data_IF_710071498976
#
_entry.id   IF_710071498976
#
_cell.length_a   1.000
_cell.length_b   1.000
_cell.length_c   1.000
_cell.angle_alpha   90.00
_cell.angle_beta   90.00
_cell.angle_gamma   90.00
#
_symmetry.space_group_name_H-M   'P 1'
#
loop_
_entity.id
_entity.type
_entity.pdbx_description
1 polymer ?
#
# COMPACT_ATOMS: atom_id res chain seq x y z
N UNK A 1 -12.40 -22.90 -30.07
CA UNK A 1 -11.97 -22.84 -29.18
C UNK A 1 -11.16 -22.00 -28.81
N UNK A 2 -10.94 -21.47 -27.29
CA UNK A 2 -10.16 -20.23 -27.14
C UNK A 2 -8.92 -21.14 -26.65
N UNK A 3 -7.63 -21.01 -26.79
CA UNK A 3 -6.30 -21.81 -26.71
C UNK A 3 -6.48 -21.47 -25.29
N UNK A 4 -5.89 -22.94 -24.07
CA UNK A 4 -5.49 -22.53 -22.61
C UNK A 4 -5.00 -22.09 -22.15
N UNK A 5 -3.58 -21.85 -22.72
CA UNK A 5 -2.48 -20.76 -22.50
C UNK A 5 -3.22 -19.54 -22.32
N UNK A 6 -3.49 -19.25 -23.73
CA UNK A 6 -4.41 -17.87 -23.77
C UNK A 6 -5.23 -17.43 -22.65
N UNK A 7 -6.83 -18.51 -22.34
CA UNK A 7 -6.95 -18.55 -21.02
C UNK A 7 -6.36 -17.85 -19.84
N UNK A 8 -5.47 -18.81 -19.45
CA UNK A 8 -5.00 -18.88 -18.59
C UNK A 8 -3.80 -17.15 -18.03
N UNK A 9 -3.81 -16.38 -19.40
CA UNK A 9 -3.20 -14.85 -19.34
C UNK A 9 -4.27 -14.26 -18.95
N UNK A 10 -5.20 -14.58 -19.50
CA UNK A 10 -6.90 -13.37 -19.31
C UNK A 10 -7.12 -13.43 -18.11
N UNK A 11 -7.04 -14.95 -16.87
CA UNK A 11 -7.49 -15.30 -15.68
C UNK A 11 -6.18 -14.58 -14.47
N UNK A 12 -4.79 -14.19 -15.05
CA UNK A 12 -4.14 -13.55 -14.46
C UNK A 12 -4.30 -12.36 -14.72
N UNK A 13 -4.52 -11.91 -15.95
CA UNK A 13 -5.07 -10.21 -15.82
C UNK A 13 -6.25 -10.24 -15.08
N UNK A 14 -7.73 -10.79 -14.94
CA UNK A 14 -8.78 -10.85 -14.02
C UNK A 14 -8.34 -10.13 -12.32
N UNK A 15 -7.22 -11.29 -12.06
CA UNK A 15 -6.72 -11.11 -10.75
C UNK A 15 -6.10 -9.92 -10.68
N UNK A 16 -5.32 -9.24 -11.68
CA UNK A 16 -4.53 -8.17 -11.16
C UNK A 16 -5.22 -7.18 -11.57
N UNK A 17 -6.18 -7.06 -12.27
CA UNK A 17 -7.41 -6.01 -12.15
C UNK A 17 -8.02 -6.03 -10.66
N UNK A 18 -8.66 -6.89 -10.27
CA UNK A 18 -8.88 -6.69 -8.82
C UNK A 18 -7.96 -6.52 -7.68
N UNK A 19 -6.97 -6.78 -7.91
CA UNK A 19 -5.66 -6.34 -7.35
C UNK A 19 -5.85 -5.44 -7.11
N UNK A 20 -5.61 -5.02 -8.11
CA UNK A 20 -5.29 -3.10 -8.45
C UNK A 20 -6.61 -2.23 -7.85
N UNK A 21 -8.02 -3.01 -7.99
CA UNK A 21 -9.34 -2.08 -7.74
C UNK A 21 -9.18 -1.24 -6.35
N UNK A 22 -9.90 -0.46 -6.08
CA UNK A 22 -9.97 0.29 -4.80
C UNK A 22 -10.60 -0.55 -3.96
N UNK A 23 -11.32 -1.47 -4.33
CA UNK A 23 -12.69 -1.98 -3.42
C UNK A 23 -11.99 -2.51 -2.23
N UNK A 24 -10.95 -3.15 -2.22
CA UNK A 24 -10.12 -4.23 -1.52
C UNK A 24 -10.43 -5.65 -1.14
N UNK A 25 -11.11 -5.80 -1.92
CA UNK A 25 -11.26 -7.28 -1.89
C UNK A 25 -11.32 -8.06 -3.27
N UNK A 26 -11.29 -9.60 -3.28
CA UNK A 26 -10.70 -10.27 -4.69
C UNK A 26 -11.88 -10.93 -4.74
N UNK A 27 -12.78 -11.08 -5.99
CA UNK A 27 -13.99 -12.09 -6.02
C UNK A 27 -12.70 -13.29 -6.87
N UNK A 28 -12.54 -14.75 -6.24
CA UNK A 28 -11.65 -15.35 -6.51
C UNK A 28 -12.60 -16.21 -7.73
N UNK A 29 -14.11 -16.17 -7.97
CA UNK A 29 -14.48 -16.88 -8.92
C UNK A 29 -14.79 -16.01 -10.13
N UNK A 30 -14.69 -14.70 -9.99
CA UNK A 30 -14.93 -13.53 -11.32
C UNK A 30 -14.34 -14.62 -12.58
N UNK A 31 -12.99 -15.07 -12.36
CA UNK A 31 -12.21 -15.51 -13.47
C UNK A 31 -13.45 -16.86 -13.94
N UNK A 32 -13.98 -17.43 -13.16
CA UNK A 32 -14.63 -18.99 -14.01
C UNK A 32 -15.85 -18.54 -14.38
N UNK A 33 -16.85 -17.39 -13.92
CA UNK A 33 -18.13 -16.79 -14.53
C UNK A 33 -17.67 -16.19 -15.75
N UNK A 34 -16.37 -15.44 -15.77
CA UNK A 34 -16.14 -14.61 -17.44
C UNK A 34 -15.78 -15.49 -18.69
N UNK A 35 -14.19 -16.75 -18.20
CA UNK A 35 -13.78 -17.20 -18.88
C UNK A 35 -14.20 -18.64 -19.00
N UNK A 36 -15.45 -19.25 -17.87
CA UNK A 36 -15.64 -20.71 -18.13
C UNK A 36 -14.17 -21.01 -16.90
N UNK A 37 -13.25 -21.47 -17.09
CA UNK A 37 -12.52 -21.97 -16.19
C UNK A 37 -11.62 -21.22 -15.48
N UNK A 38 -11.58 -21.69 -14.03
CA UNK A 38 -11.03 -21.16 -12.90
C UNK A 38 -9.56 -21.11 -13.11
N UNK A 39 -8.89 -20.15 -12.52
CA UNK A 39 -7.47 -19.97 -12.78
C UNK A 39 -6.67 -20.95 -11.88
N UNK A 40 -5.68 -21.05 -12.60
CA UNK A 40 -4.67 -22.53 -12.54
C UNK A 40 -3.64 -21.60 -11.14
N UNK A 41 -2.90 -22.76 -10.55
CA UNK A 41 -2.07 -22.73 -9.44
C UNK A 41 -1.29 -21.55 -9.54
N UNK A 42 -0.19 -21.51 -10.95
CA UNK A 42 0.73 -20.82 -11.53
C UNK A 42 -0.14 -19.09 -11.52
N UNK A 43 -1.08 -19.14 -12.12
CA UNK A 43 -1.56 -17.85 -11.86
C UNK A 43 -1.89 -17.13 -10.83
N UNK A 44 -2.54 -18.15 -9.38
CA UNK A 44 -2.14 -17.52 -8.50
C UNK A 44 -0.86 -16.83 -7.61
N UNK A 45 -0.07 -18.22 -7.95
CA UNK A 45 1.71 -17.59 -7.79
C UNK A 45 2.15 -16.35 -8.44
N UNK A 46 1.86 -16.11 -9.41
CA UNK A 46 1.60 -14.67 -10.04
C UNK A 46 1.47 -13.79 -9.84
N UNK A 47 -0.53 -13.58 -9.45
CA UNK A 47 -1.22 -13.01 -8.16
C UNK A 47 -0.78 -12.55 -7.19
N UNK A 48 -0.15 -13.93 -6.37
CA UNK A 48 -0.04 -13.52 -4.84
C UNK A 48 1.86 -12.31 -4.73
N UNK A 49 2.53 -12.81 -5.94
CA UNK A 49 3.92 -11.64 -6.10
C UNK A 49 3.61 -10.58 -6.47
N UNK A 50 2.55 -10.17 -7.63
CA UNK A 50 1.98 -9.13 -8.09
C UNK A 50 1.43 -8.45 -6.87
N UNK A 51 0.34 -9.27 -5.77
CA UNK A 51 -0.04 -8.42 -4.89
C UNK A 51 0.85 -7.80 -3.96
N UNK A 52 2.00 -8.93 -3.77
CA UNK A 52 3.13 -8.12 -3.05
C UNK A 52 3.91 -7.06 -3.05
N UNK A 53 4.22 -7.01 -4.34
CA UNK A 53 5.09 -5.72 -4.79
C UNK A 53 4.31 -4.90 -5.17
N UNK A 54 2.08 -4.72 -5.19
CA UNK A 54 2.16 -3.45 -5.09
C UNK A 54 1.72 -2.96 -3.83
N UNK A 55 1.37 -3.95 -2.61
CA UNK A 55 1.52 -3.85 -1.15
C UNK A 55 2.88 -3.19 -0.68
N UNK A 56 4.11 -3.52 -1.15
CA UNK A 56 5.01 -2.84 -1.15
C UNK A 56 5.66 -1.34 -1.30
N UNK A 57 5.01 -1.22 -2.60
CA UNK A 57 5.14 -0.14 -4.08
C UNK A 57 4.24 0.99 -2.57
N UNK A 58 3.13 0.36 -2.03
CA UNK A 58 2.08 1.93 -1.26
C UNK A 58 2.74 1.88 0.14
N UNK A 59 3.77 0.58 0.73
CA UNK A 59 4.35 0.60 1.95
C UNK A 59 5.37 2.31 1.84
N UNK A 60 6.23 2.15 0.31
CA UNK A 60 7.79 3.29 0.07
C UNK A 60 7.07 3.94 -0.41
N UNK A 61 5.45 4.13 -0.85
CA UNK A 61 5.23 5.95 -1.00
C UNK A 61 4.29 6.57 0.68
N UNK A 62 4.20 5.85 1.19
CA UNK A 62 3.58 6.09 2.75
C UNK A 62 4.68 6.27 3.42
N UNK A 63 5.82 5.59 3.47
CA UNK A 63 6.64 5.80 4.32
C UNK A 63 7.61 6.78 4.02
N UNK A 64 7.55 7.36 2.99
CA UNK A 64 8.40 8.94 2.45
C UNK A 64 7.17 10.12 2.63
N UNK A 65 5.87 9.84 2.58
CA UNK A 65 4.64 10.84 2.48
C UNK A 65 4.58 11.62 4.40
N UNK A 66 4.61 10.10 5.48
CA UNK A 66 5.16 10.21 6.68
C UNK A 66 6.71 11.17 6.97
N UNK A 67 7.39 10.74 6.82
CA UNK A 67 9.20 11.76 6.23
C UNK A 67 8.71 12.78 5.69
N UNK A 68 7.85 13.34 4.44
CA UNK A 68 8.12 14.82 4.21
C UNK A 68 7.22 15.14 5.05
N UNK A 69 6.26 14.93 5.70
CA UNK A 69 5.13 15.85 6.28
C UNK A 69 6.25 16.14 7.61
N UNK A 70 7.08 15.05 8.01
CA UNK A 70 7.77 15.73 9.48
C UNK A 70 8.97 16.80 8.83
N UNK A 71 9.50 16.47 7.68
CA UNK A 71 10.45 17.20 7.26
C UNK A 71 10.35 18.86 7.04
N UNK A 72 9.09 18.63 6.36
CA UNK A 72 8.20 20.12 6.27
C UNK A 72 8.28 20.77 7.48
N UNK A 73 7.50 19.94 8.35
CA UNK A 73 7.08 20.51 9.74
C UNK A 73 8.33 21.25 11.04
N UNK A 74 9.08 20.22 10.66
CA UNK A 74 10.31 20.43 11.74
C UNK A 74 10.93 21.63 11.04
N UNK A 75 11.00 21.74 9.28
CA UNK A 75 11.60 23.47 8.85
C UNK A 75 11.18 24.57 9.06
N UNK A 76 9.08 24.48 9.16
CA UNK A 76 8.95 25.67 10.08
C UNK A 76 9.06 26.02 10.96
N UNK A 77 8.96 24.70 11.90
CA UNK A 77 9.34 25.77 13.01
C UNK A 77 10.73 25.95 13.36
N UNK A 78 11.85 25.56 12.33
CA UNK A 78 13.56 25.83 12.76
C UNK A 78 13.15 27.37 12.12
N UNK A 79 12.52 27.81 10.96
CA UNK A 79 12.11 28.93 10.63
C UNK A 79 11.22 30.04 11.28
N UNK A 80 10.53 29.49 12.05
CA UNK A 80 9.62 30.16 13.15
C UNK A 80 10.65 30.87 14.05
N UNK A 81 11.58 29.98 14.74
CA UNK A 81 12.78 30.15 15.40
C UNK A 81 13.54 31.27 15.07
N UNK A 82 14.07 31.00 14.38
CA UNK A 82 14.91 32.14 13.48
C UNK A 82 14.31 33.75 13.60
N UNK A 83 13.32 33.45 13.28
CA UNK A 83 11.96 34.80 12.75
C UNK A 83 11.76 35.26 14.40
N UNK A 84 12.08 34.84 15.11
CA UNK A 84 11.16 35.27 16.29
C UNK A 84 12.62 35.49 17.32
N UNK A 85 13.58 34.50 17.17
CA UNK A 85 14.67 34.45 17.81
C UNK A 85 14.27 33.70 19.16
N UNK A 86 13.40 32.88 19.29
CA UNK A 86 13.10 32.25 20.49
C UNK A 86 13.43 30.50 20.47
N UNK A 87 13.90 30.06 21.60
CA UNK A 87 14.41 28.72 21.67
C UNK A 87 13.02 28.13 21.33
N UNK A 88 12.93 26.41 20.36
CA UNK A 88 11.54 25.76 20.14
C UNK A 88 11.62 24.64 21.84
N UNK A 89 10.01 25.19 22.17
CA UNK A 89 9.58 24.38 22.90
C UNK A 89 9.38 23.14 22.96
N UNK A 90 9.30 22.21 23.73
CA UNK A 90 9.11 20.64 24.23
C UNK A 90 8.02 20.54 23.62
N UNK A 91 6.67 20.98 23.45
CA UNK A 91 5.62 20.76 23.24
C UNK A 91 5.65 20.69 21.58
N UNK A 92 6.12 21.74 20.77
CA UNK A 92 6.61 21.85 19.54
C UNK A 92 7.27 21.11 19.06
N UNK A 93 8.31 20.41 19.40
CA UNK A 93 9.01 19.00 18.96
C UNK A 93 8.31 17.87 19.03
N UNK A 94 7.10 17.64 20.65
CA UNK A 94 6.44 16.57 20.55
C UNK A 94 5.51 15.90 19.19
N UNK A 95 5.19 17.41 19.05
CA UNK A 95 3.90 17.51 17.98
C UNK A 95 4.52 17.00 16.35
N UNK A 96 6.04 17.20 16.20
CA UNK A 96 6.79 16.32 15.25
C UNK A 96 6.57 15.15 14.98
N UNK A 97 6.21 14.23 16.69
CA UNK A 97 5.75 12.35 16.06
C UNK A 97 4.51 12.39 15.53
N UNK A 98 4.93 11.59 14.36
CA UNK A 98 2.96 11.10 14.18
C UNK A 98 3.01 9.60 14.06
N UNK A 99 1.54 9.30 14.48
CA UNK A 99 0.94 8.16 14.63
C UNK A 99 0.98 7.57 13.34
N UNK A 100 1.89 6.08 12.89
CA UNK A 100 2.30 5.62 12.42
C UNK A 100 0.48 4.02 12.15
N UNK A 101 -0.23 4.18 10.81
CA UNK A 101 -0.48 2.98 10.41
C UNK A 101 -0.18 1.74 11.59
N UNK A 102 -0.91 1.08 11.92
CA UNK A 102 -0.88 -0.23 12.85
C UNK A 102 -2.25 -1.24 12.38
N UNK A 103 -1.68 -2.34 12.70
CA UNK A 103 -2.58 -4.05 12.35
C UNK A 103 -2.73 -3.90 11.15
N UNK A 104 -1.70 -3.61 10.10
CA UNK A 104 -1.77 -4.24 8.77
C UNK A 104 -1.63 -6.00 8.87
N UNK A 105 -2.04 -6.33 8.34
CA UNK A 105 -2.50 -7.89 7.88
C UNK A 105 -0.62 -8.63 8.09
N UNK A 106 -0.57 -9.31 8.64
CA UNK A 106 0.52 -10.52 8.74
C UNK A 106 0.72 -10.86 6.83
N UNK A 107 1.69 -10.28 6.51
CA UNK A 107 1.94 -11.04 4.85
C UNK A 107 3.48 -11.72 4.70
N UNK A 108 3.63 -13.03 4.45
CA UNK A 108 4.95 -13.42 3.86
C UNK A 108 5.70 -12.84 2.40
N UNK A 109 6.13 -12.04 3.26
CA UNK A 109 7.29 -11.27 2.55
C UNK A 109 8.32 -11.03 2.52
N UNK A 110 9.35 -11.38 1.37
CA UNK A 110 10.88 -11.67 1.47
C UNK A 110 11.24 -12.89 0.49
N UNK A 111 11.60 -14.33 0.99
CA UNK A 111 12.19 -14.94 0.22
C UNK A 111 10.74 -15.65 -0.21
N UNK A 112 10.67 -15.80 -1.39
CA UNK A 112 8.98 -16.10 -2.16
C UNK A 112 9.58 -18.06 -2.54
N UNK A 113 10.11 -18.54 -2.35
CA UNK A 113 10.33 -20.01 -2.07
C UNK A 113 8.72 -21.00 -1.34
N UNK A 114 8.51 -20.40 -0.70
CA UNK A 114 7.25 -20.61 0.16
C UNK A 114 6.33 -20.90 -0.66
N UNK A 115 5.80 -20.02 -2.14
CA UNK A 115 4.77 -19.78 -2.91
C UNK A 115 5.03 -21.31 -3.95
N UNK A 116 5.79 -21.98 -3.98
CA UNK A 116 6.01 -23.31 -4.70
C UNK A 116 5.20 -24.25 -4.19
N UNK A 117 5.25 -24.46 -2.71
CA UNK A 117 5.29 -25.32 -1.67
C UNK A 117 4.09 -25.38 -1.15
N UNK A 118 2.53 -24.23 -1.77
CA UNK A 118 1.22 -24.18 -0.74
C UNK A 118 0.43 -24.75 -1.69
N UNK A 119 -0.86 -24.68 -1.45
CA UNK A 119 -1.93 -25.44 -2.24
C UNK A 119 -2.61 -23.64 -2.43
N UNK A 120 -3.64 -23.99 -3.55
CA UNK A 120 -4.29 -22.48 -4.08
C UNK A 120 -4.73 -21.99 -3.09
N UNK A 121 -5.52 -22.46 -1.91
CA UNK A 121 -6.46 -21.95 -1.22
C UNK A 121 -5.54 -20.87 0.09
N UNK A 122 -4.79 -21.24 0.07
CA UNK A 122 -2.97 -20.25 0.64
C UNK A 122 -2.80 -19.04 -0.17
N UNK A 123 -2.54 -19.52 -1.53
CA UNK A 123 -2.42 -18.33 -2.16
C UNK A 123 -3.66 -17.20 -2.25
N UNK A 124 -4.46 -17.85 -2.27
CA UNK A 124 -6.03 -16.87 -2.74
C UNK A 124 -5.98 -16.03 -1.36
N UNK A 125 -5.81 -16.80 0.06
CA UNK A 125 -5.94 -15.89 1.75
C UNK A 125 -4.94 -15.02 1.40
N UNK A 126 -3.60 -15.10 0.86
CA UNK A 126 -2.56 -13.93 1.20
C UNK A 126 -2.80 -13.36 -0.24
N UNK A 127 -3.23 -13.41 -1.41
CA UNK A 127 -3.67 -12.46 -2.29
C UNK A 127 -4.86 -11.23 -1.26
N UNK A 128 -5.83 -11.94 -0.93
CA UNK A 128 -7.09 -11.74 0.07
C UNK A 128 -6.32 -10.81 1.09
N UNK A 129 -5.16 -10.85 1.80
CA UNK A 129 -4.72 -10.25 3.01
C UNK A 129 -4.00 -8.75 2.35
N UNK A 130 -2.92 -9.62 1.25
CA UNK A 130 -2.27 -8.27 0.58
C UNK A 130 -3.15 -7.11 -0.09
N UNK A 131 -4.08 -7.33 -0.81
CA UNK A 131 -5.27 -6.49 -1.03
C UNK A 131 -6.21 -5.75 0.08
N UNK A 132 -6.07 -6.14 1.00
CA UNK A 132 -7.22 -5.80 2.58
C UNK A 132 -5.98 -4.61 2.95
N UNK A 133 -4.64 -5.40 3.21
CA UNK A 133 -3.41 -4.14 3.57
C UNK A 133 -3.49 -3.29 2.22
N UNK A 134 -3.42 -3.19 1.12
CA UNK A 134 -2.98 -2.01 0.01
C UNK A 134 -4.47 -0.95 0.18
N UNK A 135 -5.45 -2.06 1.00
CA UNK A 135 -6.73 -0.84 0.85
C UNK A 135 -6.44 0.21 2.61
N UNK A 136 -6.26 -0.54 3.43
CA UNK A 136 -5.57 -0.14 4.20
C UNK A 136 -4.68 1.06 4.16
N UNK A 137 -3.74 0.69 3.65
CA UNK A 137 -2.47 1.64 3.21
C UNK A 137 -3.08 3.17 2.34
N UNK A 138 -3.84 2.62 1.19
CA UNK A 138 -4.63 3.55 0.22
C UNK A 138 -5.61 4.81 1.94
N UNK A 139 -6.36 3.90 2.26
CA UNK A 139 -7.14 4.68 3.41
C UNK A 139 -6.23 5.77 4.89
N UNK A 140 -5.14 5.32 4.64
CA UNK A 140 -3.98 5.56 5.57
C UNK A 140 -3.24 7.19 5.05
N UNK A 141 -2.90 6.97 3.31
CA UNK A 141 -2.80 7.93 2.49
C UNK A 141 -3.42 9.06 2.78
N UNK A 142 -4.61 8.73 2.34
CA UNK A 142 -6.26 9.46 2.20
C UNK A 142 -5.88 10.48 3.33
N UNK A 143 -5.79 10.02 4.56
CA UNK A 143 -5.73 10.70 5.61
C UNK A 143 -4.38 11.67 6.10
N UNK A 144 -3.57 11.21 5.60
CA UNK A 144 -1.95 11.88 5.39
C UNK A 144 -1.99 12.79 4.30
N UNK A 145 -2.63 13.23 3.11
CA UNK A 145 -2.17 14.22 2.16
C UNK A 145 -3.11 15.51 2.44
N UNK A 146 -3.84 15.27 3.34
CA UNK A 146 -4.57 16.91 3.70
C UNK A 146 -3.05 17.10 4.67
N UNK A 147 -2.44 16.60 5.21
CA UNK A 147 -1.82 17.06 6.51
C UNK A 147 -0.29 17.20 5.72
N UNK A 148 0.03 17.17 4.88
CA UNK A 148 1.41 17.17 4.16
C UNK A 148 0.88 18.43 2.79
N UNK A 149 -0.31 18.75 2.70
CA UNK A 149 -0.57 19.98 2.13
C UNK A 149 -0.49 20.94 3.21
N UNK A 150 -1.11 21.18 4.24
CA UNK A 150 -0.83 22.03 5.32
C UNK A 150 0.55 22.06 5.89
N UNK A 151 1.21 20.99 5.77
CA UNK A 151 2.98 21.11 6.51
C UNK A 151 3.65 22.06 5.22
N UNK A 152 3.54 21.37 3.90
CA UNK A 152 3.67 22.41 2.72
C UNK A 152 3.38 24.17 2.62
N UNK A 153 2.35 24.52 3.05
CA UNK A 153 1.40 25.95 3.32
C UNK A 153 2.89 26.68 4.11
N UNK A 154 2.87 25.89 4.93
CA UNK A 154 3.58 26.11 6.53
C UNK A 154 5.00 26.77 6.40
N UNK A 155 5.48 25.25 5.37
CA UNK A 155 6.46 25.49 5.50
C UNK A 155 7.18 27.31 4.50
N UNK A 156 6.29 27.37 4.03
CA UNK A 156 5.88 28.36 2.69
C UNK A 156 5.66 29.61 3.00
N UNK A 157 5.06 29.60 4.03
CA UNK A 157 4.25 30.66 5.15
C UNK A 157 5.56 31.26 6.08
N UNK A 158 6.57 30.46 6.35
CA UNK A 158 7.57 30.46 7.24
C UNK A 158 8.91 31.16 6.38
N UNK A 159 8.96 31.38 5.17
CA UNK A 159 10.40 31.20 4.41
C UNK A 159 10.33 33.19 4.69
#
# INVERSE_FOLDING_TARGET
MRDPETMQVEQLEILKQQIDSPAGHVDFSKGLKTIGLPPSLDSYRDATRYAHIRYLKCCECLNRLYDDIRKMRRQALLNKARATGSALRMAELSALKMNRISGLPDLKIGDESWIQGVPKGYLQREVAKAVLARRMLDEERDRLLPMSEEAAAAEQASR
#
